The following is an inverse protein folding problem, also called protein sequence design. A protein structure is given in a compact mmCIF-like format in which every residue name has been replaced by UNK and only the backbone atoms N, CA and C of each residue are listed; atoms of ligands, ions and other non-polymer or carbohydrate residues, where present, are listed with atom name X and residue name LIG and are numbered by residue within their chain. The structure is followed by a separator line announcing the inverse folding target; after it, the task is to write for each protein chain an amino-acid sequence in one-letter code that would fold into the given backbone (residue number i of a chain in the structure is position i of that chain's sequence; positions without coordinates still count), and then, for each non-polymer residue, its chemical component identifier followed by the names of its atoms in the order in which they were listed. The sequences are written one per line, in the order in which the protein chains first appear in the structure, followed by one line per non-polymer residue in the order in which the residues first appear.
data_IF_974859698630
#
_entry.id   IF_974859698630
#
_cell.length_a   1.000
_cell.length_b   1.000
_cell.length_c   1.000
_cell.angle_alpha   90.00
_cell.angle_beta   90.00
_cell.angle_gamma   90.00
#
_symmetry.space_group_name_H-M   'P 1'
#
loop_
_entity.id
_entity.type
_entity.pdbx_description
1 polymer ?
#
# COMPACT_ATOMS: atom_id res chain seq x y z
N UNK A 1 -26.52 13.04 -37.37
CA UNK A 1 -26.66 13.04 -35.87
C UNK A 1 -25.97 11.51 -35.56
N UNK A 2 -25.19 11.05 -35.16
CA UNK A 2 -24.45 9.90 -34.73
C UNK A 2 -25.76 9.76 -33.68
N UNK A 3 -26.48 8.48 -33.65
CA UNK A 3 -26.90 8.22 -32.55
C UNK A 3 -26.00 7.66 -31.80
N UNK A 4 -26.31 8.35 -30.36
CA UNK A 4 -25.93 8.03 -29.35
C UNK A 4 -25.86 6.81 -28.77
N UNK A 5 -24.48 5.97 -29.29
CA UNK A 5 -24.47 4.41 -29.09
C UNK A 5 -24.53 4.22 -27.62
N UNK A 6 -24.94 3.70 -26.65
CA UNK A 6 -24.42 3.26 -24.88
C UNK A 6 -23.70 3.07 -24.44
N UNK A 7 -23.62 1.63 -25.28
CA UNK A 7 -22.64 0.59 -25.73
C UNK A 7 -21.33 0.51 -25.63
N UNK A 8 -21.24 1.32 -26.80
CA UNK A 8 -19.82 2.29 -27.30
C UNK A 8 -19.60 3.29 -26.53
N UNK A 9 -19.94 3.94 -25.88
CA UNK A 9 -19.93 4.92 -24.89
C UNK A 9 -19.66 4.31 -23.66
N UNK A 10 -19.97 3.10 -23.14
CA UNK A 10 -19.01 2.71 -22.14
C UNK A 10 -18.15 1.63 -22.20
N UNK A 11 -18.12 0.91 -23.70
CA UNK A 11 -16.92 0.32 -23.26
C UNK A 11 -15.52 0.86 -24.00
N UNK A 12 -16.38 2.29 -24.60
CA UNK A 12 -14.91 3.33 -24.88
C UNK A 12 -14.25 4.13 -23.08
N UNK A 13 -15.37 3.92 -22.16
CA UNK A 13 -14.99 4.00 -20.97
C UNK A 13 -14.15 3.08 -19.91
N UNK A 14 -14.73 2.02 -20.32
CA UNK A 14 -13.74 0.73 -19.63
C UNK A 14 -12.37 0.87 -19.93
N UNK A 15 -10.99 0.48 -19.86
CA UNK A 15 -9.92 0.38 -19.62
C UNK A 15 -9.51 -1.14 -19.39
N UNK A 16 -9.73 -2.47 -20.01
CA UNK A 16 -9.58 -3.65 -20.03
C UNK A 16 -8.15 -4.04 -19.01
N UNK A 17 -7.28 -3.31 -20.20
CA UNK A 17 -5.83 -3.37 -19.31
C UNK A 17 -5.72 -2.73 -17.46
N UNK A 18 -6.47 -1.73 -17.25
CA UNK A 18 -6.17 -1.14 -15.94
C UNK A 18 -6.61 -2.56 -15.03
N UNK A 19 -8.12 -2.69 -15.72
CA UNK A 19 -8.84 -3.59 -14.90
C UNK A 19 -8.33 -5.08 -14.54
N UNK A 20 -7.31 -4.97 -15.20
CA UNK A 20 -6.42 -6.35 -15.05
C UNK A 20 -5.36 -6.12 -14.30
N UNK A 21 -4.77 -5.04 -14.27
CA UNK A 21 -3.60 -4.64 -12.84
C UNK A 21 -4.48 -4.43 -12.38
N UNK A 22 -5.30 -3.82 -12.04
CA UNK A 22 -6.02 -3.98 -10.58
C UNK A 22 -6.45 -4.98 -9.97
N UNK A 23 -6.97 -6.15 -10.88
CA UNK A 23 -7.40 -7.70 -10.12
C UNK A 23 -6.04 -8.61 -10.86
N UNK A 24 -4.85 -8.21 -10.90
CA UNK A 24 -4.07 -9.05 -10.66
C UNK A 24 -4.03 -10.37 -10.01
N UNK A 25 -3.70 -11.05 -10.72
CA UNK A 25 -3.84 -12.55 -9.59
C UNK A 25 -2.28 -13.05 -10.14
N UNK A 26 -1.52 -13.78 -9.12
CA UNK A 26 -0.14 -13.93 -9.57
C UNK A 26 0.14 -15.39 -8.17
N UNK A 27 1.45 -16.26 -8.76
CA UNK A 27 2.48 -17.44 -7.72
C UNK A 27 2.82 -16.24 -6.82
N UNK A 28 3.51 -17.16 -5.56
CA UNK A 28 4.29 -16.44 -4.89
C UNK A 28 5.31 -16.04 -5.83
N UNK A 29 6.32 -17.00 -6.81
CA UNK A 29 7.41 -16.40 -7.59
C UNK A 29 6.83 -15.01 -8.31
N UNK A 30 5.91 -15.06 -8.91
CA UNK A 30 5.82 -13.88 -9.52
C UNK A 30 5.58 -12.72 -8.74
N UNK A 31 5.17 -12.36 -7.57
CA UNK A 31 5.33 -11.82 -6.45
C UNK A 31 6.62 -11.76 -6.00
N UNK A 32 7.74 -12.34 -5.64
CA UNK A 32 8.92 -12.08 -5.41
C UNK A 32 9.63 -11.40 -6.70
N UNK A 33 9.28 -12.15 -7.81
CA UNK A 33 9.99 -11.30 -9.25
C UNK A 33 9.67 -9.70 -8.99
N UNK A 34 8.38 -9.41 -8.41
CA UNK A 34 7.45 -7.96 -8.41
C UNK A 34 8.51 -6.89 -7.24
N UNK A 35 8.79 -7.39 -6.36
CA UNK A 35 9.57 -7.13 -4.72
C UNK A 35 10.80 -7.08 -5.77
N UNK A 36 11.49 -7.89 -6.54
CA UNK A 36 12.74 -8.14 -6.28
C UNK A 36 12.76 -7.08 -7.66
N UNK A 37 11.97 -6.56 -9.06
CA UNK A 37 12.07 -5.06 -9.84
C UNK A 37 11.84 -4.45 -9.04
N UNK A 38 10.97 -4.01 -7.89
CA UNK A 38 10.64 -2.66 -7.17
C UNK A 38 9.94 -2.90 -6.06
N UNK A 39 10.93 -2.95 -4.84
CA UNK A 39 10.99 -2.84 -3.82
C UNK A 39 9.69 -1.64 -3.16
N UNK A 40 9.16 -1.22 -3.67
CA UNK A 40 8.58 0.13 -2.76
C UNK A 40 6.78 -0.63 -3.02
N UNK A 41 6.53 -2.23 -3.37
CA UNK A 41 5.51 -3.09 -3.07
C UNK A 41 5.40 -3.28 -1.76
N UNK A 42 6.48 -3.37 -1.06
CA UNK A 42 6.48 -3.87 0.23
C UNK A 42 5.95 -2.68 1.42
N UNK A 43 5.92 -1.27 1.13
CA UNK A 43 6.18 -0.43 1.96
C UNK A 43 4.95 -0.52 2.87
N UNK A 44 5.41 -0.30 3.98
CA UNK A 44 4.38 -0.06 5.61
C UNK A 44 3.46 0.90 5.13
N UNK A 45 2.46 1.09 6.21
CA UNK A 45 1.26 2.15 6.34
C UNK A 45 1.82 3.36 5.93
N UNK A 46 2.96 3.76 6.85
CA UNK A 46 3.68 5.08 6.94
C UNK A 46 4.38 5.40 5.70
N UNK A 47 5.05 4.63 5.46
CA UNK A 47 5.76 4.95 3.88
C UNK A 47 4.92 5.11 2.89
N UNK A 48 3.99 4.20 3.10
CA UNK A 48 3.17 4.32 1.57
C UNK A 48 2.01 5.81 2.00
N UNK A 49 1.85 6.28 3.45
CA UNK A 49 1.06 7.86 2.91
C UNK A 49 2.09 8.55 3.45
N UNK A 50 3.09 8.64 3.22
CA UNK A 50 4.29 10.04 3.02
C UNK A 50 4.60 10.32 1.71
N UNK A 51 4.55 8.69 0.92
CA UNK A 51 5.12 8.46 -0.40
C UNK A 51 3.26 9.50 -1.33
N UNK A 52 2.73 8.79 -0.61
CA UNK A 52 1.30 9.15 -1.50
C UNK A 52 1.14 10.78 -1.49
N UNK A 53 1.67 11.72 -0.33
CA UNK A 53 1.48 12.84 -0.25
C UNK A 53 2.43 13.87 -1.20
N UNK A 54 3.49 13.29 -1.37
CA UNK A 54 4.69 13.58 -1.93
C UNK A 54 4.50 12.96 -3.30
N UNK A 55 3.48 12.33 -3.81
CA UNK A 55 3.69 12.36 -5.18
C UNK A 55 2.63 13.17 -6.06
N UNK A 56 2.24 14.40 -4.96
CA UNK A 56 1.78 15.21 -5.82
C UNK A 56 1.89 16.52 -5.81
N UNK A 57 3.67 16.40 -5.31
CA UNK A 57 4.32 17.80 -5.03
C UNK A 57 4.24 18.60 -3.91
N UNK A 58 5.35 18.95 -4.12
CA UNK A 58 5.70 20.08 -2.94
C UNK A 58 6.04 21.48 -3.32
N UNK A 59 5.92 22.38 -3.18
CA UNK A 59 5.97 23.95 -2.91
C UNK A 59 6.89 23.99 -1.62
N UNK A 60 7.92 25.25 -2.24
CA UNK A 60 8.46 25.74 -1.00
C UNK A 60 8.68 26.98 -1.25
N UNK A 61 8.52 27.71 -0.48
CA UNK A 61 8.54 29.24 -0.53
C UNK A 61 8.78 29.94 1.37
N UNK A 62 9.33 31.17 0.75
CA UNK A 62 9.56 31.93 2.21
C UNK A 62 8.54 33.10 2.56
N UNK A 63 8.30 32.55 4.20
CA UNK A 63 7.37 33.49 4.74
C UNK A 63 8.15 33.67 6.16
N UNK A 64 8.31 35.41 5.82
CA UNK A 64 8.43 35.97 7.43
C UNK A 64 9.87 35.03 7.88
N UNK A 65 10.71 35.00 6.97
CA UNK A 65 12.33 34.47 6.96
C UNK A 65 12.38 32.77 6.97
N UNK A 66 10.95 32.19 6.96
CA UNK A 66 11.03 31.01 7.27
C UNK A 66 10.67 30.55 6.13
N UNK A 67 11.21 29.15 5.76
CA UNK A 67 11.37 28.15 5.01
C UNK A 67 9.72 26.80 5.01
N UNK A 68 8.57 27.51 3.92
CA UNK A 68 7.20 26.72 4.02
C UNK A 68 6.92 25.51 3.07
N UNK A 69 6.91 24.46 3.76
CA UNK A 69 6.53 23.27 2.30
C UNK A 69 4.92 23.84 2.40
N UNK A 70 4.22 23.72 1.27
CA UNK A 70 3.19 23.14 1.00
C UNK A 70 2.94 22.14 0.17
N UNK A 71 2.33 21.18 0.84
CA UNK A 71 2.00 19.89 -0.23
C UNK A 71 0.72 19.81 -0.96
N UNK A 72 0.87 19.66 -2.08
CA UNK A 72 -0.35 20.17 -3.00
C UNK A 72 -1.63 19.08 -3.06
N UNK A 73 -0.89 17.89 -2.24
CA UNK A 73 -2.35 17.13 -2.03
C UNK A 73 -3.26 17.67 -1.07
N UNK A 74 -2.67 18.04 -0.18
CA UNK A 74 -4.37 19.17 0.87
C UNK A 74 -4.91 20.46 -0.18
N UNK A 75 -3.86 20.61 -1.60
CA UNK A 75 -5.33 21.63 -2.16
C UNK A 75 -6.26 20.44 -2.57
N UNK A 76 -6.62 18.97 -2.44
CA UNK A 76 -7.26 18.60 -3.07
C UNK A 76 -7.30 18.34 -4.91
N UNK A 77 -6.13 17.77 -4.71
CA UNK A 77 -6.64 17.30 -6.81
C UNK A 77 -7.57 16.14 -7.38
N UNK A 78 -7.77 15.76 -6.21
CA UNK A 78 -8.47 14.19 -6.71
C UNK A 78 -9.92 15.18 -6.98
N UNK A 79 -11.04 15.13 -5.77
CA UNK A 79 -11.49 16.31 -6.15
C UNK A 79 -11.99 17.89 -6.34
N UNK A 80 -10.45 18.71 -7.12
CA UNK A 80 -10.63 19.55 -7.54
C UNK A 80 -11.04 20.67 -6.65
N UNK A 81 -10.59 20.71 -5.75
CA UNK A 81 -10.53 21.55 -4.52
C UNK A 81 -11.73 21.89 -4.05
N UNK A 82 -12.54 20.67 -3.61
CA UNK A 82 -13.40 20.72 -2.85
C UNK A 82 -13.74 20.69 -1.65
N UNK A 83 -12.43 19.66 -1.29
CA UNK A 83 -12.13 19.39 0.68
C UNK A 83 -10.43 20.51 0.64
N UNK A 84 -10.18 21.00 -0.39
CA UNK A 84 -8.66 21.70 -0.22
C UNK A 84 -8.27 22.98 1.48
N UNK A 85 -7.57 22.53 1.72
CA UNK A 85 -7.24 23.13 3.39
C UNK A 85 -6.12 24.44 2.91
N UNK A 86 -6.47 25.32 3.49
CA UNK A 86 -5.76 25.96 3.53
C UNK A 86 -5.39 27.43 4.35
N UNK A 87 -4.28 27.93 4.84
CA UNK A 87 -3.83 28.38 6.17
C UNK A 87 -3.24 27.83 6.84
N UNK A 88 -3.00 26.70 6.75
CA UNK A 88 -2.51 25.28 7.58
C UNK A 88 -1.24 24.76 7.41
N UNK A 89 -0.25 25.00 6.83
CA UNK A 89 0.51 25.02 5.97
C UNK A 89 2.22 24.12 6.61
N UNK A 90 1.76 24.98 8.42
CA UNK A 90 2.82 24.66 9.54
C UNK A 90 2.44 23.62 10.13
N UNK A 91 1.01 23.36 10.39
CA UNK A 91 0.36 22.67 10.78
C UNK A 91 0.36 20.93 10.01
N UNK A 92 0.15 21.35 8.84
CA UNK A 92 0.49 20.38 7.78
C UNK A 92 1.72 20.15 7.35
N UNK A 93 2.74 20.88 7.49
CA UNK A 93 4.27 20.59 7.77
C UNK A 93 4.61 19.37 9.31
N UNK A 94 4.26 19.63 10.16
CA UNK A 94 4.51 18.80 11.56
C UNK A 94 3.60 17.66 11.19
N UNK A 95 2.65 17.51 10.35
CA UNK A 95 1.83 15.98 10.45
C UNK A 95 2.91 15.29 9.11
N UNK A 96 2.87 15.84 8.08
CA UNK A 96 3.93 15.41 7.32
C UNK A 96 5.19 14.97 7.67
N UNK A 97 5.81 16.04 8.83
CA UNK A 97 6.91 15.68 9.14
C UNK A 97 6.97 13.90 10.26
N UNK A 98 5.42 14.31 10.46
CA UNK A 98 5.33 12.83 11.37
C UNK A 98 4.98 11.60 10.83
N UNK A 99 4.90 11.74 9.68
CA UNK A 99 4.40 10.45 8.22
C UNK A 99 5.83 10.23 8.18
N UNK A 100 6.97 10.70 7.71
CA UNK A 100 8.21 11.08 6.89
C UNK A 100 9.10 10.23 8.38
N UNK A 101 9.39 10.98 10.00
CA UNK A 101 9.32 10.36 10.96
C UNK A 101 9.59 8.41 10.83
N UNK A 102 7.63 8.42 10.93
CA UNK A 102 7.59 7.37 11.07
C UNK A 102 7.76 6.07 9.70
N UNK A 103 7.83 6.52 8.85
CA UNK A 103 8.69 5.46 7.65
C UNK A 103 9.65 5.56 7.45
N UNK A 104 10.65 6.52 8.01
CA UNK A 104 11.91 5.57 8.89
C UNK A 104 12.13 5.05 9.95
N UNK A 105 11.35 4.48 10.52
CA UNK A 105 10.94 4.25 11.97
C UNK A 105 11.96 5.04 13.11
N UNK A 106 11.93 6.39 13.38
CA UNK A 106 12.21 6.59 13.76
C UNK A 106 11.68 6.64 15.49
N UNK A 107 10.24 6.13 15.52
CA UNK A 107 9.46 5.50 16.99
C UNK A 107 8.43 6.29 16.64
N UNK A 108 7.96 7.95 16.01
CA UNK A 108 6.60 7.54 15.96
C UNK A 108 5.62 6.53 15.42
N UNK A 109 5.84 5.53 14.54
CA UNK A 109 5.05 4.44 14.34
C UNK A 109 4.73 3.87 15.29
N UNK A 110 5.68 3.92 16.49
CA UNK A 110 4.48 3.60 18.03
C UNK A 110 3.82 4.29 18.66
N UNK A 111 3.60 5.63 17.93
CA UNK A 111 2.55 6.19 19.37
C UNK A 111 1.31 6.86 18.11
N UNK A 112 0.34 7.26 19.35
CA UNK A 112 -1.20 7.43 18.78
C UNK A 112 -0.63 9.14 18.20
N UNK A 113 -1.24 9.26 16.70
CA UNK A 113 -1.37 11.06 16.24
C UNK A 113 -2.78 10.80 16.81
N UNK A 114 -2.73 12.74 17.22
CA UNK A 114 -3.69 13.23 17.84
C UNK A 114 -4.47 14.20 17.09
N UNK A 115 -4.99 14.27 15.97
CA UNK A 115 -5.40 16.25 15.47
C UNK A 115 -6.32 16.85 16.50
N UNK A 116 -5.85 17.61 17.52
CA UNK A 116 -6.73 18.53 18.39
C UNK A 116 -6.56 20.00 17.88
N UNK A 117 -7.30 20.77 18.18
CA UNK A 117 -7.64 22.37 17.76
C UNK A 117 -9.16 22.49 18.05
N UNK A 118 -9.59 23.85 17.65
CA UNK A 118 -10.67 24.62 17.48
C UNK A 118 -11.58 23.49 16.71
N UNK A 119 -13.26 24.00 17.00
CA UNK A 119 -13.87 23.33 15.93
C UNK A 119 -13.98 24.60 14.75
N UNK A 120 -13.97 23.68 13.33
CA UNK A 120 -13.89 24.71 12.09
C UNK A 120 -12.40 24.53 11.99
N UNK A 121 -11.30 23.85 12.64
CA UNK A 121 -10.13 23.57 11.84
C UNK A 121 -9.71 22.72 11.33
N UNK A 122 -10.41 22.42 10.64
CA UNK A 122 -10.35 20.97 8.78
C UNK A 122 -9.67 19.68 9.40
N UNK A 123 -9.88 19.34 10.89
CA UNK A 123 -9.47 18.08 11.36
C UNK A 123 -10.16 16.77 10.86
N UNK A 124 -11.27 16.40 10.35
CA UNK A 124 -11.92 15.46 9.85
C UNK A 124 -11.59 16.03 8.08
N UNK A 125 -11.48 16.86 7.70
CA UNK A 125 -10.98 17.17 6.32
C UNK A 125 -9.80 16.53 5.74
N UNK A 126 -9.01 16.53 7.26
CA UNK A 126 -7.51 16.11 6.96
C UNK A 126 -7.85 14.82 6.38
N UNK A 127 -8.47 14.17 7.60
CA UNK A 127 -8.61 13.15 7.78
C UNK A 127 -9.61 12.51 6.93
N UNK A 128 -10.45 12.40 6.01
CA UNK A 128 -11.14 12.51 4.94
C UNK A 128 -10.17 12.51 3.70
N UNK A 129 -9.17 12.96 3.43
CA UNK A 129 -8.28 13.76 2.20
C UNK A 129 -7.27 12.76 2.45
N UNK A 130 -6.93 12.14 3.79
CA UNK A 130 -6.16 11.39 3.36
C UNK A 130 -6.39 9.63 3.25
N UNK A 131 -7.62 9.39 3.78
CA UNK A 131 -8.11 8.25 3.43
C UNK A 131 -8.61 8.42 1.98
N UNK A 132 -9.35 9.02 1.33
CA UNK A 132 -9.31 9.34 -0.19
C UNK A 132 -8.09 8.95 -0.90
N UNK A 133 -7.07 10.01 -0.42
CA UNK A 133 -6.19 10.21 -0.70
C UNK A 133 -4.96 8.61 -1.09
N UNK A 134 -5.26 7.70 -0.18
CA UNK A 134 -4.70 6.58 0.17
C UNK A 134 -5.14 5.19 -0.90
N UNK A 135 -6.53 5.19 -0.91
CA UNK A 135 -7.94 4.97 -1.81
C UNK A 135 -7.44 5.06 -3.56
N UNK A 136 -7.01 5.63 -3.70
CA UNK A 136 -6.57 6.62 -5.02
C UNK A 136 -5.30 6.27 -5.68
N UNK A 137 -4.40 6.30 -4.49
CA UNK A 137 -3.42 6.11 -4.35
C UNK A 137 -2.80 4.71 -4.43
N UNK A 138 -3.53 3.47 -4.29
CA UNK A 138 -3.71 1.78 -4.48
C UNK A 138 -4.14 1.62 -5.63
N UNK A 139 -4.74 2.12 -6.49
CA UNK A 139 -5.21 2.11 -7.75
C UNK A 139 -4.33 2.54 -8.92
N UNK A 140 -2.91 3.39 -8.19
CA UNK A 140 -1.87 3.24 -9.33
C UNK A 140 -0.70 2.56 -9.23
N UNK A 141 0.04 2.56 -10.04
CA UNK A 141 1.29 1.46 -9.73
C UNK A 141 2.13 1.89 -8.72
N UNK A 142 2.80 3.22 -8.08
CA UNK A 142 3.18 3.58 -7.78
C UNK A 142 2.65 3.24 -5.80
N UNK A 143 1.33 3.22 -5.74
CA UNK A 143 0.75 2.38 -4.68
C UNK A 143 0.21 1.29 -4.83
N UNK A 144 1.28 -0.05 -4.95
CA UNK A 144 1.42 -1.43 -5.42
C UNK A 144 1.27 -1.68 -4.10
N UNK A 145 0.04 -2.85 -3.97
CA UNK A 145 0.30 -3.43 -2.69
C UNK A 145 -0.51 -4.67 -2.87
N UNK A 146 0.14 -5.69 -2.58
CA UNK A 146 -0.19 -7.11 -2.23
C UNK A 146 -0.53 -7.54 -0.99
N UNK A 147 -1.54 -8.94 -1.30
CA UNK A 147 -2.11 -9.81 -0.12
C UNK A 147 -1.96 -11.25 -1.27
N UNK A 148 -2.23 -11.95 0.16
CA UNK A 148 -1.95 -13.50 -0.67
C UNK A 148 -3.70 -13.81 0.22
N UNK A 149 -3.82 -14.90 -0.71
CA UNK A 149 -4.94 -16.33 -0.58
C UNK A 149 -4.57 -17.64 -0.99
N UNK A 150 -5.00 -18.37 -0.03
CA UNK A 150 -4.93 -19.79 -0.53
C UNK A 150 -5.89 -20.69 -0.75
N UNK A 151 -5.62 -21.29 -1.57
CA UNK A 151 -6.27 -22.32 -3.07
C UNK A 151 -6.18 -23.71 -1.96
N UNK A 152 -6.99 -24.15 -0.93
CA UNK A 152 -6.51 -25.48 -0.35
C UNK A 152 -6.96 -26.25 -1.05
N UNK A 153 -7.97 -26.80 -2.10
CA UNK A 153 -7.54 -28.06 -3.45
C UNK A 153 -6.97 -27.22 -4.72
N UNK A 154 -6.59 -27.63 -4.98
CA UNK A 154 -5.96 -27.02 -6.07
C UNK A 154 -6.98 -27.03 -7.42
N UNK A 155 -7.79 -28.03 -7.96
CA UNK A 155 -8.66 -28.58 -8.57
C UNK A 155 -10.07 -27.52 -8.41
N UNK A 156 -10.30 -26.47 -7.17
CA UNK A 156 -11.09 -25.77 -6.97
C UNK A 156 -10.55 -24.77 -7.11
N UNK A 157 -11.64 -23.77 -7.93
CA UNK A 157 -11.00 -22.26 -7.89
C UNK A 157 -11.71 -21.86 -6.79
N UNK A 158 -11.62 -22.04 -4.77
CA UNK A 158 -12.21 -21.61 -4.37
C UNK A 158 -10.65 -20.79 -3.72
N UNK A 159 -10.44 -19.57 -3.30
CA UNK A 159 -9.57 -18.52 -2.67
C UNK A 159 -10.11 -18.30 -1.16
N UNK A 160 -9.36 -18.81 0.05
CA UNK A 160 -9.49 -18.48 1.02
C UNK A 160 -8.49 -17.11 1.35
N UNK A 161 -8.99 -16.16 1.10
CA UNK A 161 -8.33 -15.04 1.37
C UNK A 161 -7.80 -14.60 3.08
N UNK A 162 -6.66 -14.02 3.13
CA UNK A 162 -5.91 -13.80 4.45
C UNK A 162 -6.97 -12.87 4.84
N UNK A 163 -7.50 -12.85 6.25
CA UNK A 163 -8.26 -11.73 6.60
C UNK A 163 -7.55 -10.62 7.05
N UNK A 164 -6.17 -10.50 7.62
CA UNK A 164 -5.76 -9.85 7.69
C UNK A 164 -4.92 -9.08 6.49
N UNK A 165 -4.98 -9.22 5.36
CA UNK A 165 -4.20 -8.79 4.00
C UNK A 165 -2.75 -8.63 4.24
N UNK A 166 -2.60 -10.06 4.78
CA UNK A 166 -0.98 -9.98 5.35
C UNK A 166 0.20 -9.71 4.07
N UNK A 167 1.31 -9.23 4.30
CA UNK A 167 2.54 -9.31 3.10
C UNK A 167 2.80 -10.61 2.41
N UNK A 168 2.82 -10.98 1.68
CA UNK A 168 3.03 -12.70 1.20
C UNK A 168 4.28 -12.83 1.57
N UNK A 169 5.26 -11.94 1.76
CA UNK A 169 6.98 -12.24 2.33
C UNK A 169 6.91 -12.61 3.74
N UNK A 170 5.72 -12.73 4.70
CA UNK A 170 5.52 -13.43 5.61
C UNK A 170 5.85 -14.87 5.64
N UNK A 171 5.05 -15.31 4.39
CA UNK A 171 5.27 -17.00 4.46
C UNK A 171 6.48 -17.38 3.93
N UNK A 172 7.49 -16.83 3.56
CA UNK A 172 9.00 -17.28 4.02
C UNK A 172 9.66 -17.43 5.86
N UNK A 173 10.08 -18.72 5.47
CA UNK A 173 10.50 -19.32 7.09
C UNK A 173 11.25 -18.28 7.98
N UNK A 174 11.13 -17.96 9.26
CA UNK A 174 11.96 -17.15 9.81
C UNK A 174 13.19 -17.15 9.80
N UNK A 175 14.14 -18.18 9.73
CA UNK A 175 14.62 -18.43 9.57
C UNK A 175 15.50 -18.21 8.53
N UNK A 176 14.85 -18.22 7.44
CA UNK A 176 15.82 -17.51 6.23
C UNK A 176 15.46 -16.23 5.92
N UNK A 177 13.97 -15.77 6.14
CA UNK A 177 13.21 -14.39 5.81
C UNK A 177 14.56 -13.52 5.83
N UNK A 178 15.01 -13.28 7.33
CA UNK A 178 16.20 -12.53 7.15
C UNK A 178 17.10 -12.61 6.32
N UNK A 179 17.91 -13.44 5.87
CA UNK A 179 18.44 -13.33 5.14
C UNK A 179 18.53 -13.08 3.89
N UNK A 180 17.22 -13.44 2.90
CA UNK A 180 16.88 -12.55 2.63
C UNK A 180 16.39 -11.78 1.76
N UNK A 181 15.70 -10.82 2.99
CA UNK A 181 16.08 -9.23 3.12
C UNK A 181 17.28 -8.42 3.21
N UNK A 182 18.45 -9.22 3.77
CA UNK A 182 19.18 -8.88 3.55
C UNK A 182 19.89 -9.21 1.91
N UNK A 183 19.76 -10.03 1.68
CA UNK A 183 20.06 -9.65 -0.11
C UNK A 183 19.66 -9.38 -1.24
N UNK A 184 17.84 -9.04 -0.56
CA UNK A 184 17.15 -8.04 -1.31
C UNK A 184 17.67 -6.43 -1.27
N UNK A 185 17.89 -5.52 0.24
CA UNK A 185 18.11 -4.35 0.12
C UNK A 185 19.26 -4.16 -0.62
N UNK A 186 20.51 -4.15 -0.28
CA UNK A 186 21.28 -3.73 -1.21
C UNK A 186 21.44 -3.66 -3.05
N UNK A 187 20.45 -4.25 -3.37
CA UNK A 187 20.30 -4.26 -4.86
C UNK A 187 19.46 -2.93 -5.37
N UNK A 188 19.16 -2.20 -4.14
CA UNK A 188 18.50 -1.42 -4.63
C UNK A 188 18.49 0.09 -3.91
N UNK A 189 18.83 1.19 -4.29
CA UNK A 189 18.97 2.92 -3.40
C UNK A 189 17.79 2.96 -3.88
N UNK A 190 17.03 2.24 -2.87
CA UNK A 190 15.18 2.95 -2.47
C UNK A 190 15.65 3.62 -1.09
N UNK A 191 14.33 4.68 -0.94
CA UNK A 191 14.51 5.27 0.21
C UNK A 191 13.90 4.90 1.70
N UNK A 192 13.34 3.25 1.35
CA UNK A 192 13.49 2.46 2.37
C UNK A 192 13.86 1.19 2.34
N UNK A 193 14.15 0.60 3.13
CA UNK A 193 14.67 -1.01 3.22
C UNK A 193 13.50 -1.93 3.22
N UNK A 194 12.89 -2.96 2.73
CA UNK A 194 12.57 -3.36 2.77
C UNK A 194 12.72 -4.18 4.27
N UNK A 195 11.51 -4.29 5.08
CA UNK A 195 11.46 -4.69 6.65
C UNK A 195 9.97 -5.45 6.57
N UNK A 196 9.95 -6.79 7.05
CA UNK A 196 8.88 -7.49 7.24
C UNK A 196 9.23 -7.76 8.59
N UNK A 197 7.95 -7.79 9.38
CA UNK A 197 7.54 -8.04 10.89
C UNK A 197 6.55 -8.69 11.12
N UNK A 198 6.93 -9.79 12.28
CA UNK A 198 5.64 -10.48 12.88
C UNK A 198 5.45 -11.80 11.94
N UNK A 199 4.69 -12.67 12.55
CA UNK A 199 4.34 -13.77 11.89
C UNK A 199 3.00 -14.03 11.16
N UNK A 200 2.84 -14.81 10.71
CA UNK A 200 1.52 -14.79 9.97
C UNK A 200 0.11 -14.71 10.80
N UNK A 201 -1.00 -14.81 10.69
CA UNK A 201 -1.94 -14.38 11.05
C UNK A 201 -2.53 -15.95 11.74
N UNK A 202 -3.53 -16.36 12.96
CA UNK A 202 -3.56 -17.82 13.54
C UNK A 202 -4.34 -18.26 12.13
N UNK A 203 -4.65 -17.91 11.44
CA UNK A 203 -5.81 -18.31 10.38
C UNK A 203 -5.22 -18.88 9.18
N UNK A 204 -4.10 -17.85 8.78
CA UNK A 204 -2.75 -18.41 7.86
C UNK A 204 -2.61 -19.03 8.13
N UNK A 205 -1.34 -18.87 9.33
CA UNK A 205 -0.87 -20.23 10.10
C UNK A 205 -0.83 -21.66 10.39
N UNK A 206 -2.55 -21.63 10.61
CA UNK A 206 -2.70 -23.44 10.65
C UNK A 206 -2.94 -23.65 9.09
N UNK A 207 -3.32 -22.63 8.00
CA UNK A 207 -3.32 -23.48 6.79
C UNK A 207 -1.92 -23.68 6.45
N UNK A 208 -0.97 -23.21 6.72
CA UNK A 208 0.49 -23.22 6.27
C UNK A 208 1.14 -24.26 6.72
N UNK A 209 0.32 -24.38 8.59
CA UNK A 209 1.07 -25.89 8.98
C UNK A 209 0.19 -26.87 8.90
N UNK A 210 -1.11 -26.82 8.16
CA UNK A 210 -1.73 -27.99 7.30
C UNK A 210 -1.06 -28.58 6.39
N UNK A 211 -0.73 -27.61 5.19
CA UNK A 211 0.15 -27.85 4.05
C UNK A 211 1.17 -28.13 4.29
N UNK A 212 2.16 -27.79 5.50
CA UNK A 212 3.32 -28.72 5.89
C UNK A 212 3.73 -30.09 6.29
N UNK A 213 2.45 -29.82 6.80
CA UNK A 213 1.79 -31.72 7.55
C UNK A 213 1.49 -32.53 5.86
N UNK A 214 1.14 -32.27 4.96
CA UNK A 214 0.45 -32.73 4.48
C UNK A 214 1.47 -33.03 2.76
N UNK A 215 2.66 -31.78 2.62
CA UNK A 215 3.55 -32.15 1.83
C UNK A 215 5.13 -32.89 2.71
N UNK A 216 4.86 -33.13 3.95
CA UNK A 216 6.59 -34.04 4.70
C UNK A 216 7.24 -32.65 4.95
N UNK A 217 6.65 -31.08 4.53
CA UNK A 217 7.89 -30.27 5.29
C UNK A 217 8.21 -29.65 3.86
N UNK A 218 7.64 -29.94 2.27
CA UNK A 218 8.25 -29.56 1.53
C UNK A 218 7.78 -27.90 0.73
N UNK A 219 8.44 -26.83 1.15
CA UNK A 219 8.04 -25.62 1.30
C UNK A 219 7.56 -25.25 -0.50
N UNK A 220 8.39 -25.75 -1.00
CA UNK A 220 7.82 -25.50 -2.53
C UNK A 220 6.26 -25.88 -3.05
N UNK A 221 6.08 -27.13 -2.34
CA UNK A 221 4.54 -27.40 -2.70
C UNK A 221 3.55 -26.23 -1.82
N UNK A 222 4.12 -26.67 -0.53
CA UNK A 222 3.05 -24.76 -0.50
C UNK A 222 2.66 -23.83 -0.71
N UNK A 223 3.50 -23.44 -1.36
CA UNK A 223 3.76 -22.17 -2.04
C UNK A 223 2.89 -22.46 -3.52
N UNK A 224 2.60 -23.87 -4.07
CA UNK A 224 1.49 -23.61 -5.21
C UNK A 224 0.00 -23.32 -4.99
N UNK A 225 -0.03 -23.65 -3.50
CA UNK A 225 -1.59 -23.62 -2.84
C UNK A 225 -1.42 -21.57 -2.63
N UNK A 226 -0.71 -21.23 -2.71
CA UNK A 226 -0.50 -19.67 -2.82
C UNK A 226 -0.99 -18.84 -4.11
N UNK A 227 -1.94 -17.90 -3.80
CA UNK A 227 -2.40 -16.90 -5.08
C UNK A 227 -2.06 -15.76 -4.22
N UNK A 228 -1.23 -14.83 -4.94
CA UNK A 228 -0.47 -13.50 -4.41
C UNK A 228 -1.78 -12.53 -5.33
N UNK A 229 -2.24 -11.88 -4.69
CA UNK A 229 -3.58 -10.76 -5.37
C UNK A 229 -2.90 -9.31 -4.97
N UNK A 230 -3.53 -8.53 -6.41
CA UNK A 230 -3.45 -6.82 -5.90
C UNK A 230 -4.30 -6.77 -4.92
N UNK A 231 -4.13 -5.70 -3.91
CA UNK A 231 -5.32 -5.28 -2.51
C UNK A 231 -5.09 -3.58 -3.04
N UNK A 232 -6.68 -3.63 -3.34
CA UNK A 232 -6.86 -1.70 -3.12
C UNK A 232 -7.85 -1.77 -2.06
N UNK A 233 -7.25 -0.93 -1.55
CA UNK A 233 -7.80 0.12 -0.34
C UNK A 233 -8.98 0.42 -0.66
N UNK A 234 -10.42 0.91 -0.06
CA UNK A 234 -11.27 1.16 -0.01
C UNK A 234 -12.21 1.72 1.34
N UNK A 235 -12.24 3.14 1.03
CA UNK A 235 -13.03 3.78 2.61
C UNK A 235 -14.14 3.43 2.58
#
# INVERSE_FOLDING_TARGET
MSSFDPYEFIRSRQSPEEFKELNWLGTFDDYVRIVTANPKVTRNAFQRMYDMILSHGIEEYVEFKKKIYRYRFFDDPIENGADGIFGLEVPLMKLVNFFRAAAFGYGPEKRVLLLHGPVGSCKSTIARLLKKGIEQYSRTPHGALYSFSWKMDLHHDHLDHCPMNQEPLLLIPRAIRDEFIEELNPRHGTDFQVRVEGDLDPYCQRHYDELMLRYNGDWSQVMQHVVVRRLLLSE
#
